data_IF_186749586649
#
_entry.id   IF_186749586649
#
_cell.length_a   1.000
_cell.length_b   1.000
_cell.length_c   1.000
_cell.angle_alpha   90.00
_cell.angle_beta   90.00
_cell.angle_gamma   90.00
#
_symmetry.space_group_name_H-M   'P 1'
#
loop_
_entity.id
_entity.type
_entity.pdbx_description
1 polymer ?
#
# COMPACT_ATOMS: atom_id res chain seq x y z
N UNK A 1 7.08 13.73 -19.18
CA UNK A 1 7.63 12.23 -18.68
C UNK A 1 8.29 11.78 -19.95
N UNK A 2 9.61 10.80 -19.63
CA UNK A 2 9.87 9.97 -20.51
C UNK A 2 8.84 9.02 -21.02
N UNK A 3 8.68 8.45 -21.97
CA UNK A 3 8.07 6.95 -22.19
C UNK A 3 8.66 5.54 -21.59
N UNK A 4 7.92 4.98 -20.62
CA UNK A 4 8.11 4.05 -19.79
C UNK A 4 7.99 2.76 -20.48
N UNK A 5 7.26 2.74 -21.44
CA UNK A 5 6.41 1.33 -21.72
C UNK A 5 7.47 0.50 -22.35
N UNK A 6 7.25 -1.01 -21.33
CA UNK A 6 8.18 -1.98 -21.39
C UNK A 6 9.16 -2.09 -20.28
N UNK A 7 9.05 -1.17 -19.27
CA UNK A 7 9.64 -1.07 -18.51
C UNK A 7 9.07 -1.65 -17.14
N UNK A 8 9.47 -2.54 -16.32
CA UNK A 8 8.58 -2.95 -14.76
C UNK A 8 9.27 -2.63 -13.49
N UNK A 9 8.41 -1.58 -12.55
CA UNK A 9 8.61 -0.85 -11.32
C UNK A 9 8.10 -1.85 -10.32
N UNK A 10 9.08 -2.21 -9.53
CA UNK A 10 8.32 -3.25 -8.15
C UNK A 10 8.24 -2.02 -6.77
N UNK A 11 7.67 -1.84 -6.03
CA UNK A 11 8.02 -0.95 -5.28
C UNK A 11 7.20 -1.98 -3.64
N UNK A 12 8.28 -2.11 -2.80
CA UNK A 12 7.82 -2.60 -1.88
C UNK A 12 7.71 -2.21 -0.56
N UNK A 13 7.13 -2.18 0.07
CA UNK A 13 6.70 -1.32 1.45
C UNK A 13 6.38 -2.71 2.43
N UNK A 14 6.65 -2.15 3.77
CA UNK A 14 6.44 -2.93 5.13
C UNK A 14 4.91 -3.05 5.05
N UNK A 15 4.42 -2.16 5.09
CA UNK A 15 2.33 -2.04 5.60
C UNK A 15 1.56 -1.57 4.79
N UNK A 16 0.40 -1.76 4.55
CA UNK A 16 -0.84 -0.86 3.49
C UNK A 16 -0.62 -0.18 4.19
N UNK A 17 -0.71 1.08 2.96
CA UNK A 17 -0.43 2.35 2.96
C UNK A 17 0.59 3.24 3.30
N UNK A 18 1.80 2.61 3.26
CA UNK A 18 3.26 3.10 2.79
C UNK A 18 3.54 3.34 1.21
N UNK A 19 3.04 2.79 0.79
CA UNK A 19 2.77 3.17 -0.94
C UNK A 19 2.48 4.37 -1.16
N UNK A 20 1.62 4.70 -0.31
CA UNK A 20 0.73 5.87 -1.12
C UNK A 20 1.65 7.26 -0.13
N UNK A 21 1.83 6.84 1.12
CA UNK A 21 2.30 7.96 2.07
C UNK A 21 3.91 8.28 1.52
N UNK A 22 4.61 7.16 0.87
CA UNK A 22 5.92 7.15 0.75
C UNK A 22 6.39 7.82 -0.45
N UNK A 23 5.51 6.81 -1.48
CA UNK A 23 5.91 6.80 -3.15
C UNK A 23 4.88 6.83 -3.85
N UNK A 24 3.08 7.04 -3.78
CA UNK A 24 2.00 7.64 -4.41
C UNK A 24 2.64 8.37 -5.35
N UNK A 25 2.97 9.60 -5.45
CA UNK A 25 3.16 10.51 -6.36
C UNK A 25 4.34 10.18 -7.45
N UNK A 26 5.09 9.72 -6.93
CA UNK A 26 5.98 8.74 -7.37
C UNK A 26 5.30 7.30 -8.51
N UNK A 27 5.05 6.83 -7.83
CA UNK A 27 4.51 5.54 -8.61
C UNK A 27 3.35 5.45 -10.08
N UNK A 28 2.15 6.96 -9.13
CA UNK A 28 1.56 7.48 -9.92
C UNK A 28 2.20 8.21 -11.74
N UNK A 29 3.60 8.94 -11.39
CA UNK A 29 3.91 9.50 -12.54
C UNK A 29 4.67 8.36 -13.22
N UNK A 30 5.29 7.17 -12.84
CA UNK A 30 5.59 5.77 -13.31
C UNK A 30 4.60 5.64 -14.37
N UNK A 31 3.71 5.38 -13.86
CA UNK A 31 2.23 4.47 -14.15
C UNK A 31 1.91 5.07 -15.82
N UNK A 32 1.30 6.81 -15.18
CA UNK A 32 1.23 7.19 -16.72
C UNK A 32 2.36 7.77 -17.39
N UNK A 33 3.51 7.30 -16.93
CA UNK A 33 4.66 7.15 -18.63
C UNK A 33 4.68 5.97 -19.08
N UNK A 34 4.18 5.21 -18.52
CA UNK A 34 3.79 3.93 -18.82
C UNK A 34 4.16 2.76 -18.48
N UNK A 35 5.45 2.72 -17.15
CA UNK A 35 5.86 1.66 -17.00
C UNK A 35 4.64 0.62 -15.86
N UNK A 36 4.97 -0.87 -16.25
CA UNK A 36 4.17 -1.24 -15.70
C UNK A 36 4.57 -1.63 -14.19
N UNK A 37 3.48 -0.88 -13.36
CA UNK A 37 3.91 -0.78 -11.95
C UNK A 37 3.56 -2.21 -10.81
N UNK A 38 4.10 -2.57 -10.26
CA UNK A 38 3.77 -3.79 -9.14
C UNK A 38 4.17 -3.33 -7.56
N UNK A 39 2.80 -2.84 -7.05
CA UNK A 39 3.52 -2.81 -5.33
C UNK A 39 3.34 -4.03 -4.72
N UNK A 40 4.15 -4.73 -3.88
CA UNK A 40 4.00 -5.74 -2.94
C UNK A 40 4.34 -4.98 -1.30
N UNK A 41 3.35 -5.15 -0.84
CA UNK A 41 2.99 -4.85 0.55
C UNK A 41 3.29 -6.10 1.25
N UNK A 42 4.49 -6.17 1.95
CA UNK A 42 4.74 -7.05 3.09
C UNK A 42 4.13 -8.09 4.34
N UNK A 43 3.50 -7.04 4.99
CA UNK A 43 2.20 -7.57 5.88
C UNK A 43 0.88 -7.24 5.36
N UNK A 44 -0.26 -7.36 6.28
CA UNK A 44 -1.25 -6.85 6.32
C UNK A 44 -2.01 -5.90 6.84
N UNK A 45 -1.07 -5.28 8.42
CA UNK A 45 -0.85 -4.44 9.09
C UNK A 45 -2.18 -4.60 10.49
N UNK A 46 -2.20 -5.90 10.57
CA UNK A 46 -2.73 -6.63 11.80
C UNK A 46 -2.43 -5.80 13.18
N UNK A 47 -1.64 -5.45 13.18
CA UNK A 47 -0.79 -4.76 14.41
C UNK A 47 -0.96 -3.56 14.36
N UNK A 48 -2.02 -2.89 13.46
CA UNK A 48 -2.25 -1.31 13.05
C UNK A 48 -2.86 -0.38 13.93
N UNK A 49 -3.14 0.76 14.77
CA UNK A 49 -4.24 1.25 15.04
C UNK A 49 -5.61 1.79 14.28
N UNK A 50 -6.57 1.39 15.03
CA UNK A 50 -7.76 1.97 14.71
C UNK A 50 -8.14 3.24 15.30
N UNK A 51 -8.42 3.73 14.03
CA UNK A 51 -9.02 5.56 14.14
C UNK A 51 -10.82 5.45 14.72
N UNK A 52 -11.40 6.06 15.71
CA UNK A 52 -12.31 6.02 16.33
C UNK A 52 -12.89 4.28 16.98
N UNK A 53 -13.71 4.83 18.25
CA UNK A 53 -14.63 3.99 18.82
C UNK A 53 -15.40 2.73 18.21
N UNK A 54 -16.43 3.13 17.25
CA UNK A 54 -16.95 2.12 16.71
C UNK A 54 -16.42 0.97 15.95
N UNK A 55 -14.95 0.53 15.71
CA UNK A 55 -14.62 -0.13 15.29
C UNK A 55 -13.29 -0.48 15.69
N UNK A 56 -13.13 -0.59 17.35
CA UNK A 56 -12.47 -0.74 18.06
C UNK A 56 -12.22 -2.41 18.19
N UNK A 57 -13.51 -3.20 18.19
CA UNK A 57 -13.54 -4.47 18.15
C UNK A 57 -13.41 -4.89 16.65
N UNK A 58 -12.72 -4.41 15.74
CA UNK A 58 -11.63 -5.26 14.53
C UNK A 58 -10.67 -5.18 14.96
N UNK A 59 -9.63 -5.06 16.18
CA UNK A 59 -8.34 -5.07 16.25
C UNK A 59 -7.82 -6.87 16.21
N UNK A 60 -6.53 -6.88 15.99
CA UNK A 60 -6.32 -8.39 16.19
C UNK A 60 -6.89 -8.96 17.35
N UNK A 61 -6.51 -8.44 18.67
CA UNK A 61 -6.84 -8.90 20.05
C UNK A 61 -8.22 -9.38 19.96
N UNK A 62 -8.72 -8.69 18.51
CA UNK A 62 -10.66 -9.38 18.86
C UNK A 62 -11.15 -9.82 17.87
N UNK A 63 -11.08 -9.16 17.06
CA UNK A 63 -11.64 -10.04 15.60
C UNK A 63 -10.93 -10.01 14.43
N UNK A 64 -9.44 -9.83 14.64
CA UNK A 64 -8.62 -10.21 13.51
C UNK A 64 -9.23 -10.04 11.93
N UNK A 65 -9.52 -9.06 11.76
CA UNK A 65 -10.44 -8.54 10.70
C UNK A 65 -9.67 -7.10 9.95
N UNK A 66 -8.04 -6.83 10.79
CA UNK A 66 -7.34 -5.75 9.95
C UNK A 66 -6.56 -6.41 8.75
N UNK A 67 -6.43 -6.12 7.68
CA UNK A 67 -5.42 -6.53 6.60
C UNK A 67 -6.38 -7.12 5.69
N UNK A 68 -7.14 -7.29 5.16
CA UNK A 68 -8.00 -8.29 4.43
C UNK A 68 -9.18 -9.23 4.75
#
# INVERSE_FOLDING_TARGET
>A
MPDLRGLRVMAVHAHPDDETILTGGTLALLAEAGADVVNVTCTLGEEGEIIGELWQGLAAAEADQLGG
#
